data_IF_031149455490
#
_entry.id   IF_031149455490
#
_cell.length_a   1.000
_cell.length_b   1.000
_cell.length_c   1.000
_cell.angle_alpha   90.00
_cell.angle_beta   90.00
_cell.angle_gamma   90.00
#
_symmetry.space_group_name_H-M   'P 1'
#
loop_
_entity.id
_entity.type
_entity.pdbx_description
1 polymer ?
#
# COMPACT_ATOMS: atom_id res chain seq x y z
N UNK A 1 8.54 12.87 -0.36
CA UNK A 1 9.88 12.46 0.81
C UNK A 1 10.80 11.74 -0.22
N UNK A 2 12.10 12.51 0.34
CA UNK A 2 13.30 11.53 -0.43
C UNK A 2 14.07 10.87 0.41
N UNK A 3 14.32 9.93 -0.42
CA UNK A 3 15.13 8.51 0.33
C UNK A 3 16.57 9.02 0.08
N UNK A 4 17.82 8.91 1.22
CA UNK A 4 19.04 8.41 0.38
C UNK A 4 19.07 7.28 -0.30
N UNK A 5 19.54 7.57 -1.74
CA UNK A 5 19.88 6.20 -2.30
C UNK A 5 21.48 5.50 -2.47
N UNK A 6 22.48 6.77 -2.42
CA UNK A 6 23.91 6.65 -2.17
C UNK A 6 24.66 7.14 -1.31
N UNK A 7 24.67 6.23 -0.01
CA UNK A 7 25.89 6.79 1.33
C UNK A 7 27.22 6.95 0.62
N UNK A 8 27.93 8.27 1.01
CA UNK A 8 29.11 8.34 0.61
C UNK A 8 29.71 7.19 1.86
N UNK A 9 30.96 6.60 1.34
CA UNK A 9 32.11 6.32 2.28
C UNK A 9 32.35 6.75 3.40
N UNK A 10 32.31 5.92 4.72
CA UNK A 10 32.39 6.49 5.85
C UNK A 10 34.05 7.39 6.09
N UNK A 11 33.99 8.40 6.77
CA UNK A 11 35.38 9.44 6.88
C UNK A 11 35.86 9.15 8.10
N UNK A 12 37.27 9.24 8.51
CA UNK A 12 37.72 8.61 9.59
C UNK A 12 36.98 9.03 10.67
N UNK A 13 36.10 10.09 10.73
CA UNK A 13 35.35 10.79 11.84
C UNK A 13 33.46 10.37 12.06
N UNK A 14 33.54 8.90 11.13
CA UNK A 14 32.36 8.36 11.31
C UNK A 14 31.39 9.17 10.62
N UNK A 15 31.03 10.07 9.56
CA UNK A 15 30.22 10.80 9.45
C UNK A 15 30.05 9.91 8.19
N UNK A 16 28.78 9.78 7.66
CA UNK A 16 28.29 9.58 5.85
C UNK A 16 27.11 10.80 5.86
N UNK A 17 27.61 11.42 3.95
CA UNK A 17 26.91 12.00 3.63
C UNK A 17 26.27 11.40 2.14
N UNK A 18 24.73 12.15 2.05
CA UNK A 18 24.13 11.19 1.00
C UNK A 18 24.39 11.90 -0.30
N UNK A 19 24.79 11.01 -1.43
CA UNK A 19 25.64 11.58 -2.57
C UNK A 19 24.56 11.82 -3.79
N UNK A 20 23.63 10.63 -3.69
CA UNK A 20 22.22 10.70 -4.85
C UNK A 20 20.84 10.84 -3.84
N UNK A 21 20.20 11.93 -3.51
CA UNK A 21 18.72 11.49 -2.97
C UNK A 21 17.81 10.82 -4.39
N UNK A 22 16.99 10.05 -4.04
CA UNK A 22 16.14 9.76 -4.81
C UNK A 22 14.57 10.14 -4.15
N UNK A 23 13.77 10.50 -5.26
CA UNK A 23 12.41 10.82 -4.83
C UNK A 23 11.63 9.20 -4.60
N UNK A 24 10.96 9.12 -3.38
CA UNK A 24 10.91 7.73 -3.13
C UNK A 24 9.16 7.59 -3.72
N UNK A 25 8.90 6.97 -4.97
CA UNK A 25 8.07 6.60 -5.64
C UNK A 25 7.31 5.68 -4.24
N UNK A 26 6.37 6.13 -4.18
CA UNK A 26 5.21 5.68 -3.35
C UNK A 26 4.88 4.30 -3.98
N UNK A 27 4.90 3.00 -3.63
CA UNK A 27 4.86 1.53 -3.80
C UNK A 27 3.30 1.50 -4.41
N UNK A 28 2.51 1.95 -3.79
CA UNK A 28 0.93 2.18 -4.20
C UNK A 28 0.87 3.30 -4.93
N UNK A 29 0.73 3.02 -6.47
CA UNK A 29 -0.24 3.96 -7.59
C UNK A 29 -0.76 5.14 -6.62
N UNK A 30 -0.52 6.27 -6.92
CA UNK A 30 -1.29 7.55 -6.48
C UNK A 30 -2.60 7.22 -6.80
N UNK A 31 -3.16 6.88 -6.49
CA UNK A 31 -4.98 6.24 -6.17
C UNK A 31 -5.59 7.69 -5.59
N UNK A 32 -6.50 7.96 -6.66
CA UNK A 32 -7.09 9.16 -6.65
C UNK A 32 -8.56 8.42 -5.84
N UNK A 33 -9.10 9.45 -4.65
CA UNK A 33 -9.80 8.95 -3.55
C UNK A 33 -10.95 8.21 -4.26
N UNK A 34 -11.77 8.50 -5.48
CA UNK A 34 -12.40 8.01 -6.07
C UNK A 34 -12.28 6.18 -6.43
N UNK A 35 -11.41 5.52 -6.89
CA UNK A 35 -10.38 5.02 -7.42
C UNK A 35 -10.20 3.85 -5.97
N UNK A 36 -9.98 4.57 -5.22
CA UNK A 36 -9.78 3.89 -3.57
C UNK A 36 -11.40 3.35 -3.51
N UNK A 37 -12.31 4.57 -3.19
CA UNK A 37 -13.61 4.07 -3.18
C UNK A 37 -14.21 3.16 -3.79
N UNK A 38 -14.29 2.90 -5.01
CA UNK A 38 -14.75 1.70 -5.96
C UNK A 38 -14.19 0.47 -5.71
N UNK A 39 -12.78 0.18 -5.82
CA UNK A 39 -11.98 -1.27 -4.65
C UNK A 39 -12.81 -1.35 -3.56
N UNK A 40 -12.72 -0.21 -2.77
CA UNK A 40 -13.37 -0.76 -1.58
C UNK A 40 -15.07 -1.22 -1.42
N UNK A 41 -15.53 -0.18 -2.51
CA UNK A 41 -17.01 -1.18 -2.77
C UNK A 41 -16.90 -2.94 -3.67
N UNK A 42 -16.12 -2.79 -4.13
CA UNK A 42 -15.79 -4.12 -4.87
C UNK A 42 -15.67 -5.33 -3.61
N UNK A 43 -14.85 -4.93 -2.99
CA UNK A 43 -14.59 -5.86 -1.52
C UNK A 43 -15.43 -6.35 -0.86
N UNK A 44 -15.79 -4.91 -0.50
CA UNK A 44 -17.44 -5.02 0.76
C UNK A 44 -18.49 -6.18 0.14
N UNK A 45 -18.95 -5.92 -1.28
CA UNK A 45 -19.68 -6.56 -2.27
C UNK A 45 -19.55 -7.99 -2.16
N UNK A 46 -18.39 -8.26 -2.35
CA UNK A 46 -17.82 -10.15 -2.51
C UNK A 46 -18.14 -10.33 -0.94
N UNK A 47 -17.84 -10.24 0.19
CA UNK A 47 -17.82 -10.20 1.23
C UNK A 47 -19.71 -10.70 1.94
N UNK A 48 -20.21 -9.18 1.11
CA UNK A 48 -21.45 -9.25 1.66
C UNK A 48 -22.20 -10.57 0.68
N UNK A 49 -21.55 -10.77 -0.35
CA UNK A 49 -22.25 -12.57 -1.64
C UNK A 49 -22.40 -13.39 -0.70
N UNK A 50 -20.68 -13.51 -0.14
CA UNK A 50 -20.55 -15.03 0.75
C UNK A 50 -21.12 -15.09 2.18
N UNK A 51 -21.63 -13.67 2.59
CA UNK A 51 -22.15 -14.02 3.62
C UNK A 51 -23.64 -14.15 3.75
N UNK A 52 -24.16 -13.90 2.60
CA UNK A 52 -26.19 -14.33 2.40
C UNK A 52 -25.65 -15.56 2.01
N UNK A 53 -24.73 -15.97 0.61
CA UNK A 53 -24.91 -17.39 0.77
C UNK A 53 -24.76 -18.53 1.94
N UNK A 54 -23.82 -18.14 2.79
CA UNK A 54 -23.75 -18.67 3.45
C UNK A 54 -25.10 -18.70 4.70
N UNK A 55 -25.61 -17.41 4.97
CA UNK A 55 -26.93 -17.33 5.83
C UNK A 55 -27.96 -18.15 5.33
N UNK A 56 -27.91 -17.95 3.88
CA UNK A 56 -28.81 -19.13 2.86
C UNK A 56 -28.78 -20.34 3.36
N UNK A 57 -27.49 -21.15 3.05
CA UNK A 57 -27.55 -22.95 3.57
C UNK A 57 -27.70 -23.00 4.66
N UNK A 58 -27.21 -22.29 6.00
CA UNK A 58 -27.35 -22.76 7.18
C UNK A 58 -29.43 -22.24 7.24
N UNK A 59 -30.11 -21.63 6.47
CA UNK A 59 -31.45 -21.79 6.79
C UNK A 59 -32.23 -22.93 6.06
N UNK A 60 -31.33 -23.47 4.96
CA UNK A 60 -32.28 -24.36 4.37
C UNK A 60 -31.80 -25.40 5.18
N UNK A 61 -30.49 -25.69 6.33
CA UNK A 61 -30.59 -26.96 6.69
C UNK A 61 -30.88 -27.25 8.36
#
# INVERSE_FOLDING_TARGET
>A
MHVCKTLSPQNETGLQTCLEWQEQKPFLPNLTVQQADQMLIAIVGCFAVVFIVKQVISLLK
#
